data_IF_068607298759
#
_entry.id   IF_068607298759
#
_cell.length_a   1.000
_cell.length_b   1.000
_cell.length_c   1.000
_cell.angle_alpha   90.00
_cell.angle_beta   90.00
_cell.angle_gamma   90.00
#
_symmetry.space_group_name_H-M   'P 1'
#
loop_
_entity.id
_entity.type
_entity.pdbx_description
1 polymer ?
#
# COMPACT_ATOMS: atom_id res chain seq x y z
N UNK A 1 18.90 0.22 9.14
CA UNK A 1 17.85 -0.83 9.00
C UNK A 1 17.09 -0.84 7.60
N UNK A 2 15.85 -1.84 7.38
CA UNK A 2 15.35 -2.10 6.27
C UNK A 2 13.83 -2.07 6.86
N UNK A 3 13.26 -1.36 6.44
CA UNK A 3 11.50 -0.96 7.10
C UNK A 3 10.93 -1.35 5.84
N UNK A 4 9.59 -2.63 6.38
CA UNK A 4 8.31 -2.56 4.92
C UNK A 4 7.19 -1.87 6.50
N UNK A 5 6.29 -0.87 5.16
CA UNK A 5 5.43 0.18 5.55
C UNK A 5 4.29 -0.14 4.70
N UNK A 6 2.80 -0.28 5.47
CA UNK A 6 1.66 -0.39 3.87
C UNK A 6 0.58 -0.16 4.17
N UNK A 7 -0.21 0.47 3.44
CA UNK A 7 -1.88 0.77 3.85
C UNK A 7 -1.91 1.77 4.89
N UNK A 8 -1.38 3.13 4.65
CA UNK A 8 -0.88 4.15 5.67
C UNK A 8 -3.04 4.84 5.37
N UNK A 9 -2.69 5.03 3.77
CA UNK A 9 -4.14 5.22 3.31
C UNK A 9 -4.70 6.25 4.33
N UNK A 10 -3.99 7.86 3.96
CA UNK A 10 -4.06 9.27 4.63
C UNK A 10 -3.70 9.08 5.90
N UNK A 11 -3.43 8.64 6.89
CA UNK A 11 -2.96 8.37 8.39
C UNK A 11 -1.59 9.08 8.54
N UNK A 12 -1.70 10.46 7.83
CA UNK A 12 -0.03 11.27 7.61
C UNK A 12 0.69 10.99 9.32
N UNK A 13 -0.52 11.50 10.55
CA UNK A 13 0.37 11.81 11.31
C UNK A 13 0.59 10.09 12.32
N UNK A 14 -0.14 8.94 12.49
CA UNK A 14 0.59 7.49 12.52
C UNK A 14 1.82 7.83 11.81
N UNK A 15 1.78 7.87 10.22
CA UNK A 15 2.82 7.35 9.80
C UNK A 15 4.17 7.79 9.99
N UNK A 16 3.98 9.80 10.66
CA UNK A 16 5.23 10.66 11.07
C UNK A 16 5.24 9.85 12.85
N UNK A 17 4.57 9.65 13.73
CA UNK A 17 4.76 8.93 15.10
C UNK A 17 5.28 7.64 14.47
N UNK A 18 5.47 6.88 13.60
CA UNK A 18 5.88 5.25 13.09
C UNK A 18 7.24 5.95 12.84
N UNK A 19 7.34 6.78 12.38
CA UNK A 19 8.65 7.01 12.00
C UNK A 19 10.19 7.45 12.70
N UNK A 20 9.27 8.55 13.72
CA UNK A 20 9.91 8.59 15.03
C UNK A 20 10.28 7.74 15.67
N UNK A 21 8.77 6.74 15.93
CA UNK A 21 9.26 5.69 17.20
C UNK A 21 10.20 4.84 16.50
N UNK A 22 10.64 4.38 15.53
CA UNK A 22 11.56 3.78 14.72
C UNK A 22 13.04 4.43 14.94
N UNK A 23 13.15 5.83 15.07
CA UNK A 23 14.26 6.59 14.51
C UNK A 23 14.73 6.72 13.47
N UNK A 24 13.77 6.54 12.67
CA UNK A 24 14.09 6.11 10.83
C UNK A 24 15.03 7.62 10.50
N UNK A 25 16.29 7.46 9.91
CA UNK A 25 17.26 7.94 9.37
C UNK A 25 17.93 7.36 7.94
N UNK A 26 19.02 8.47 7.81
CA UNK A 26 19.41 8.28 6.71
C UNK A 26 20.27 7.44 6.45
N UNK A 27 20.69 6.36 7.20
CA UNK A 27 21.26 5.11 6.81
C UNK A 27 19.82 3.92 6.94
N UNK A 28 18.65 4.73 7.18
CA UNK A 28 17.79 3.24 6.93
C UNK A 28 17.11 2.98 5.71
N UNK A 29 16.40 2.20 5.10
CA UNK A 29 15.58 2.00 3.67
C UNK A 29 14.13 1.81 4.15
N UNK A 30 13.53 2.32 3.71
CA UNK A 30 12.13 2.47 3.51
C UNK A 30 11.45 1.65 2.28
N UNK A 31 10.98 0.63 2.77
CA UNK A 31 10.24 0.16 1.29
C UNK A 31 8.20 0.25 2.14
N UNK A 32 7.58 0.97 0.46
CA UNK A 32 6.51 1.05 1.09
C UNK A 32 5.74 0.57 0.14
N UNK A 33 4.66 -0.28 0.80
CA UNK A 33 4.14 -1.39 0.22
C UNK A 33 2.61 -0.69 -0.69
N UNK A 34 2.24 0.30 -0.85
CA UNK A 34 1.35 0.79 -1.60
C UNK A 34 -0.01 0.76 -1.00
N UNK A 35 -1.08 1.94 -1.07
CA UNK A 35 -1.89 2.50 -0.40
C UNK A 35 -1.35 3.23 0.32
N UNK A 36 -0.79 4.61 0.02
CA UNK A 36 -0.38 5.69 0.39
C UNK A 36 -1.65 6.65 0.39
N UNK A 37 -2.77 6.37 -0.37
CA UNK A 37 -3.99 7.39 -0.88
C UNK A 37 -5.05 6.79 -0.46
N UNK A 38 -6.04 7.62 -0.10
CA UNK A 38 -7.46 6.92 -0.25
C UNK A 38 -7.54 7.23 1.06
N UNK A 39 -9.24 7.14 1.72
CA UNK A 39 -10.08 6.69 3.05
C UNK A 39 -9.52 8.15 3.89
N UNK A 40 -8.87 8.24 4.50
CA UNK A 40 -8.24 8.65 5.70
C UNK A 40 -7.85 10.13 5.12
N UNK A 41 -7.57 10.94 6.36
CA UNK A 41 -7.97 12.24 6.42
C UNK A 41 -6.50 12.99 5.47
N UNK A 42 -5.51 12.51 5.26
CA UNK A 42 -4.42 14.02 4.52
C UNK A 42 -3.40 12.61 3.66
N UNK A 43 -4.08 11.90 2.52
CA UNK A 43 -3.26 11.26 1.61
C UNK A 43 -2.55 11.75 1.08
N UNK A 44 -2.79 13.39 0.63
CA UNK A 44 -1.45 14.02 -0.37
C UNK A 44 -0.17 14.75 0.55
N UNK A 45 -0.68 14.79 2.07
CA UNK A 45 0.41 14.71 2.79
C UNK A 45 1.58 13.26 2.85
N UNK A 46 0.73 11.94 3.39
CA UNK A 46 1.90 10.96 2.72
C UNK A 46 2.39 10.80 1.79
N UNK A 47 1.92 11.02 0.56
CA UNK A 47 2.46 10.77 -0.61
C UNK A 47 3.56 11.95 -1.11
N UNK A 48 3.70 13.23 -0.66
CA UNK A 48 4.34 14.19 -0.42
C UNK A 48 5.68 14.43 0.50
N UNK A 49 5.15 13.53 1.58
CA UNK A 49 6.25 12.81 2.21
C UNK A 49 7.40 12.19 1.86
N UNK A 50 6.67 10.94 1.26
CA UNK A 50 7.72 9.63 0.38
C UNK A 50 8.16 10.51 -0.48
N UNK A 51 7.73 11.06 -1.08
CA UNK A 51 8.40 12.26 -2.80
C UNK A 51 9.90 12.80 -2.12
N UNK A 52 9.88 13.44 -0.68
CA UNK A 52 11.31 13.94 -0.13
C UNK A 52 12.27 12.82 0.37
N UNK A 53 12.33 11.89 0.44
CA UNK A 53 12.75 10.82 1.31
C UNK A 53 13.43 10.17 0.42
N UNK A 54 14.60 10.17 0.26
CA UNK A 54 15.76 9.68 -0.84
C UNK A 54 15.52 8.26 -0.58
N UNK A 55 15.34 7.73 0.35
CA UNK A 55 15.89 6.39 0.82
C UNK A 55 14.82 5.69 1.00
N UNK A 56 13.32 5.90 0.47
CA UNK A 56 12.62 5.57 0.41
C UNK A 56 11.91 4.61 -0.99
N UNK A 57 11.45 3.46 -1.10
CA UNK A 57 11.05 2.84 -1.86
C UNK A 57 9.75 2.84 -2.49
N UNK A 58 9.25 2.58 -3.56
CA UNK A 58 7.50 2.76 -3.43
C UNK A 58 7.15 1.38 -4.58
N UNK A 59 6.18 0.70 -3.77
CA UNK A 59 5.49 -0.57 -4.65
C UNK A 59 4.09 0.12 -4.74
N UNK A 60 3.37 -0.38 -5.58
CA UNK A 60 1.94 0.09 -6.46
C UNK A 60 1.31 -0.51 -5.64
N UNK A 61 0.24 -0.40 -4.53
CA UNK A 61 -1.09 -0.56 -4.18
C UNK A 61 -2.37 -0.30 -5.00
N UNK A 62 -3.33 -1.18 -5.39
CA UNK A 62 -4.60 -1.35 -5.91
C UNK A 62 -4.88 0.23 -5.89
N UNK A 63 -5.34 1.19 -4.36
CA UNK A 63 -5.73 2.67 -4.58
C UNK A 63 -5.03 3.38 -5.03
N UNK A 64 -3.71 3.11 -5.63
CA UNK A 64 -2.80 3.85 -6.10
C UNK A 64 -3.12 4.38 -7.72
N UNK A 65 -3.80 2.88 -7.89
CA UNK A 65 -3.63 2.41 -9.53
C UNK A 65 -4.71 2.84 -9.95
N UNK A 66 -5.77 2.82 -8.89
CA UNK A 66 -7.52 3.59 -9.31
C UNK A 66 -6.92 4.69 -9.16
N UNK A 67 -6.57 5.22 -8.50
CA UNK A 67 -5.90 6.89 -8.23
C UNK A 67 -5.31 7.33 -9.59
N UNK A 68 -4.70 6.72 -10.30
CA UNK A 68 -3.99 6.61 -11.53
C UNK A 68 -4.43 7.09 -12.51
N UNK A 69 -5.45 6.06 -12.58
CA UNK A 69 -6.64 5.27 -13.43
C UNK A 69 -7.55 6.74 -13.93
N UNK A 70 -7.74 8.05 -12.73
CA UNK A 70 -8.72 8.64 -13.30
C UNK A 70 -7.90 10.01 -12.92
N UNK A 71 -6.71 10.31 -12.01
CA UNK A 71 -6.45 11.62 -11.99
C UNK A 71 -5.80 12.09 -13.50
N UNK A 72 -4.50 11.00 -14.00
CA UNK A 72 -4.31 11.45 -15.36
C UNK A 72 -5.08 11.56 -16.06
N UNK A 73 -6.19 11.45 -16.50
CA UNK A 73 -6.99 12.26 -17.35
C UNK A 73 -7.14 13.09 -16.88
N UNK A 74 -7.96 13.34 -15.94
CA UNK A 74 -8.29 14.80 -15.48
C UNK A 74 -7.50 16.06 -15.43
N UNK A 75 -6.03 15.66 -15.74
CA UNK A 75 -4.99 16.57 -15.70
C UNK A 75 -5.10 17.28 -16.91
N UNK A 76 -5.36 16.68 -17.56
CA UNK A 76 -5.23 17.37 -18.88
C UNK A 76 -6.14 18.40 -19.15
N UNK A 77 -6.10 19.48 -20.35
CA UNK A 77 -6.87 20.60 -20.31
C UNK A 77 -8.41 20.01 -20.64
N UNK A 78 -9.47 20.28 -20.39
CA UNK A 78 -10.92 20.13 -20.71
C UNK A 78 -11.08 20.69 -22.11
N UNK A 79 -10.99 20.08 -23.10
CA UNK A 79 -11.27 20.36 -24.17
C UNK A 79 -12.79 19.28 -24.89
N UNK A 80 -13.30 19.68 -26.38
CA UNK A 80 -13.99 18.42 -26.74
C UNK A 80 -13.61 17.47 -27.27
N UNK A 81 -11.99 17.34 -27.55
CA UNK A 81 -10.74 16.40 -28.04
C UNK A 81 -10.42 15.93 -26.72
N UNK A 82 -9.92 16.39 -25.56
CA UNK A 82 -9.75 15.53 -24.12
C UNK A 82 -10.99 14.74 -23.74
N UNK A 83 -11.73 15.31 -23.44
CA UNK A 83 -12.91 14.43 -23.55
C UNK A 83 -13.64 12.94 -24.25
N UNK A 84 -13.56 13.18 -25.48
CA UNK A 84 -13.50 12.44 -26.43
C UNK A 84 -12.61 11.23 -26.70
N UNK A 85 -10.97 11.78 -26.01
CA UNK A 85 -10.12 10.66 -25.80
C UNK A 85 -9.92 9.94 -24.25
N UNK A 86 -10.83 10.00 -23.21
CA UNK A 86 -10.94 9.31 -22.17
C UNK A 86 -11.38 8.29 -22.67
N UNK A 87 -11.23 7.01 -21.47
CA UNK A 87 -11.40 5.49 -21.89
C UNK A 87 -12.34 5.29 -21.91
N UNK A 88 -13.30 4.45 -22.43
CA UNK A 88 -14.68 3.88 -22.48
C UNK A 88 -15.37 3.44 -21.01
N UNK A 89 -14.29 3.54 -20.12
CA UNK A 89 -14.74 2.97 -19.03
C UNK A 89 -14.41 4.10 -18.00
N UNK A 90 -14.01 5.27 -18.11
CA UNK A 90 -13.66 6.18 -17.09
C UNK A 90 -14.68 6.05 -16.30
N UNK A 91 -15.73 6.55 -16.25
CA UNK A 91 -16.56 6.71 -15.27
C UNK A 91 -16.96 5.15 -14.87
N UNK A 92 -16.65 4.09 -15.47
CA UNK A 92 -16.55 2.92 -14.51
C UNK A 92 -15.38 3.00 -13.22
N UNK A 93 -14.67 3.41 -13.68
CA UNK A 93 -13.28 3.73 -12.76
C UNK A 93 -13.19 4.52 -11.90
N UNK A 94 -13.91 5.79 -12.35
CA UNK A 94 -14.34 6.69 -11.33
C UNK A 94 -15.03 6.57 -10.16
N UNK A 95 -16.21 5.64 -10.43
CA UNK A 95 -17.27 4.75 -9.45
C UNK A 95 -16.83 4.31 -8.61
N UNK A 96 -15.82 3.50 -8.85
CA UNK A 96 -15.22 2.23 -8.36
C UNK A 96 -14.27 3.17 -7.07
N UNK A 97 -13.57 4.23 -7.94
CA UNK A 97 -12.38 4.58 -6.87
C UNK A 97 -13.38 5.50 -5.81
N UNK A 98 -14.33 5.98 -6.06
CA UNK A 98 -15.51 6.97 -5.34
C UNK A 98 -15.88 5.84 -4.40
N UNK A 99 -16.07 5.08 -4.46
CA UNK A 99 -16.50 3.94 -3.56
C UNK A 99 -15.53 3.45 -3.02
N UNK A 100 -14.35 3.07 -2.86
CA UNK A 100 -13.32 2.95 -2.30
C UNK A 100 -12.71 3.65 -1.19
N UNK A 101 -12.93 4.93 -1.43
CA UNK A 101 -12.88 6.08 -0.35
C UNK A 101 -11.85 7.34 -1.25
N UNK A 102 -11.88 6.89 -2.47
CA UNK A 102 -11.27 8.32 -3.13
C UNK A 102 -11.52 9.89 -3.43
N UNK A 103 -12.79 10.29 -2.62
CA UNK A 103 -13.07 11.23 -2.65
C UNK A 103 -12.14 12.65 -1.85
N UNK A 104 -11.92 12.00 -0.68
CA UNK A 104 -10.79 12.65 -0.01
C UNK A 104 -9.54 13.29 -1.07
N UNK A 105 -8.86 11.84 -1.44
CA UNK A 105 -7.69 12.22 -2.45
C UNK A 105 -7.44 13.32 -3.19
N UNK A 106 -9.05 13.27 -4.60
CA UNK A 106 -9.35 13.89 -5.14
C UNK A 106 -9.94 15.14 -4.98
N UNK A 107 -10.44 15.75 -3.47
CA UNK A 107 -10.58 17.01 -2.92
C UNK A 107 -9.07 17.37 -3.41
N UNK A 108 -8.22 16.46 -2.33
CA UNK A 108 -7.22 17.13 -1.82
C UNK A 108 -6.20 17.47 -3.23
N UNK A 109 -6.19 16.78 -4.24
CA UNK A 109 -5.43 16.79 -5.47
C UNK A 109 -5.60 17.85 -6.57
N UNK A 110 -7.16 18.16 -6.23
CA UNK A 110 -7.78 19.48 -7.50
C UNK A 110 -7.08 20.68 -6.86
N UNK A 111 -6.97 20.69 -4.99
CA UNK A 111 -6.52 22.22 -4.32
C UNK A 111 -5.01 22.01 -4.91
N UNK A 112 -4.61 21.63 -5.27
CA UNK A 112 -2.88 22.02 -5.86
C UNK A 112 -2.48 22.45 -7.09
N UNK A 113 -1.49 23.03 -6.98
CA UNK A 113 -0.56 23.64 -8.47
C UNK A 113 -0.77 22.66 -9.35
N UNK A 114 -1.14 22.89 -10.64
CA UNK A 114 -0.15 22.27 -11.99
C UNK A 114 0.60 21.28 -11.78
N UNK A 115 2.21 21.89 -11.10
CA UNK A 115 3.13 21.59 -10.81
C UNK A 115 2.82 20.18 -9.98
N UNK A 116 1.89 20.70 -8.81
CA UNK A 116 2.55 19.36 -7.28
C UNK A 116 1.58 18.65 -8.23
N UNK A 117 0.22 18.70 -9.02
CA UNK A 117 -0.41 17.87 -9.43
C UNK A 117 0.70 16.62 -10.02
N UNK A 118 1.71 17.08 -11.42
CA UNK A 118 2.55 16.11 -12.12
C UNK A 118 3.30 15.52 -11.53
N UNK A 119 4.02 16.33 -10.64
CA UNK A 119 4.91 16.12 -9.47
C UNK A 119 4.43 14.89 -9.13
N UNK A 120 3.16 14.55 -8.61
CA UNK A 120 2.72 13.62 -7.60
C UNK A 120 2.13 12.33 -8.45
N UNK A 121 1.49 12.73 -9.81
CA UNK A 121 1.37 11.63 -10.62
C UNK A 121 2.85 10.94 -11.31
N UNK A 122 3.29 12.13 -11.85
CA UNK A 122 4.82 11.54 -12.01
C UNK A 122 5.59 10.11 -10.79
N UNK A 123 5.77 10.65 -9.57
CA UNK A 123 6.09 10.06 -8.55
C UNK A 123 5.11 8.55 -8.44
N UNK A 124 4.75 8.26 -8.77
CA UNK A 124 3.28 7.38 -8.76
C UNK A 124 3.46 6.22 -9.68
N UNK A 125 3.76 6.97 -10.99
CA UNK A 125 4.09 5.92 -12.07
C UNK A 125 5.47 5.50 -12.16
N UNK A 126 6.49 6.35 -11.59
CA UNK A 126 7.42 5.41 -11.10
C UNK A 126 7.87 4.72 -10.06
N UNK A 127 6.78 3.99 -9.26
CA UNK A 127 6.59 2.82 -8.81
C UNK A 127 7.05 1.84 -9.10
N UNK A 128 7.47 0.42 -8.38
CA UNK A 128 7.51 -0.52 -8.52
C UNK A 128 6.67 -1.66 -8.26
N UNK A 129 6.54 -2.46 -9.43
CA UNK A 129 5.46 -3.54 -9.08
C UNK A 129 5.69 -4.45 -8.10
N UNK A 130 6.55 -5.00 -7.75
CA UNK A 130 7.34 -5.46 -6.77
C UNK A 130 8.86 -5.16 -6.36
N UNK A 131 9.40 -5.33 -4.98
CA UNK A 131 11.02 -5.45 -4.81
C UNK A 131 11.54 -6.55 -4.38
N UNK A 132 12.26 -7.26 -4.22
CA UNK A 132 13.05 -8.16 -3.49
C UNK A 132 14.41 -7.85 -3.15
N UNK A 133 14.70 -8.37 -1.93
CA UNK A 133 16.26 -7.90 -1.05
C UNK A 133 16.03 -9.18 -0.18
N UNK A 134 17.50 -8.98 -0.28
CA UNK A 134 18.70 -10.59 0.21
C UNK A 134 18.80 -10.10 1.78
N UNK A 135 18.52 -10.65 2.72
CA UNK A 135 18.93 -10.63 4.14
C UNK A 135 19.36 -12.10 4.64
N UNK A 136 20.49 -11.87 5.07
CA UNK A 136 21.15 -13.35 5.92
C UNK A 136 20.62 -14.67 4.95
N UNK A 137 20.76 -14.59 4.13
CA UNK A 137 20.18 -15.94 3.27
C UNK A 137 19.46 -16.25 3.03
N UNK A 138 18.14 -15.51 3.46
CA UNK A 138 16.57 -15.23 3.13
C UNK A 138 16.34 -14.21 2.00
N UNK A 139 15.26 -14.80 1.03
CA UNK A 139 14.72 -13.85 0.02
C UNK A 139 13.60 -13.47 0.87
N UNK A 140 13.34 -11.94 0.62
CA UNK A 140 12.22 -11.25 0.72
C UNK A 140 11.72 -11.03 -0.66
N UNK A 141 10.25 -11.37 -0.74
CA UNK A 141 9.67 -10.94 -1.86
C UNK A 141 8.25 -9.85 -1.48
N UNK A 142 8.57 -8.52 -2.00
CA UNK A 142 8.15 -7.49 -1.42
C UNK A 142 6.93 -7.09 -2.07
N UNK A 143 5.66 -7.07 -1.71
CA UNK A 143 4.37 -7.23 -3.30
C UNK A 143 3.18 -6.63 -2.09
N UNK A 144 2.33 -5.71 -2.94
CA UNK A 144 0.98 -5.06 -2.29
C UNK A 144 0.45 -6.33 -1.58
N UNK A 145 -0.49 -6.69 -2.27
CA UNK A 145 -1.16 -7.42 -1.98
C UNK A 145 -1.39 -9.81 -2.07
N UNK A 146 -0.12 -9.98 -2.75
CA UNK A 146 -0.19 -11.51 -3.34
C UNK A 146 0.43 -11.72 -4.57
N UNK A 147 0.25 -13.13 -4.47
CA UNK A 147 0.44 -13.71 -5.79
C UNK A 147 -0.20 -14.59 -6.29
N UNK A 148 -1.17 -13.83 -6.82
CA UNK A 148 -2.10 -14.36 -7.94
C UNK A 148 -1.68 -15.46 -8.77
N UNK A 149 -2.66 -16.48 -8.74
CA UNK A 149 -2.20 -17.89 -9.64
C UNK A 149 -0.64 -18.23 -9.40
N UNK A 150 -0.19 -18.10 -8.59
CA UNK A 150 0.91 -19.12 -7.51
C UNK A 150 1.06 -20.04 -8.43
N UNK A 151 2.58 -20.04 -9.11
CA UNK A 151 3.16 -21.35 -9.45
C UNK A 151 4.84 -21.62 -9.26
N UNK A 152 4.91 -22.72 -8.56
CA UNK A 152 6.39 -22.56 -7.75
C UNK A 152 7.58 -22.24 -8.77
N UNK A 153 7.34 -22.31 -10.25
CA UNK A 153 8.39 -22.20 -11.37
C UNK A 153 7.52 -20.83 -12.03
N UNK A 154 6.35 -20.36 -11.40
CA UNK A 154 6.78 -18.78 -12.08
C UNK A 154 7.66 -17.78 -11.50
N UNK A 155 8.54 -17.17 -12.70
CA UNK A 155 9.19 -15.94 -12.13
C UNK A 155 8.56 -14.89 -12.24
N UNK A 156 9.19 -14.19 -10.88
CA UNK A 156 8.48 -12.44 -10.52
C UNK A 156 8.08 -12.06 -12.02
N UNK A 157 8.55 -11.94 -12.67
CA UNK A 157 8.30 -11.31 -13.93
C UNK A 157 7.49 -11.54 -15.15
N UNK A 158 7.09 -12.73 -14.62
CA UNK A 158 5.79 -13.43 -15.45
C UNK A 158 4.69 -12.89 -14.68
N UNK A 159 4.25 -12.31 -13.33
CA UNK A 159 3.12 -11.62 -12.79
C UNK A 159 2.77 -10.36 -13.23
N UNK A 160 1.67 -10.38 -14.12
CA UNK A 160 0.81 -8.73 -13.97
C UNK A 160 0.89 -8.02 -12.83
N UNK A 161 0.94 -6.70 -12.94
CA UNK A 161 0.73 -5.84 -11.96
C UNK A 161 -0.63 -6.44 -11.34
N UNK A 162 -2.23 -6.32 -11.94
CA UNK A 162 -3.05 -6.83 -11.56
C UNK A 162 -2.64 -8.13 -10.40
N UNK A 163 -1.96 -9.24 -10.85
CA UNK A 163 -1.68 -10.25 -10.16
C UNK A 163 -0.78 -9.87 -8.70
N UNK A 164 -0.29 -8.91 -8.66
CA UNK A 164 0.27 -8.28 -7.59
C UNK A 164 -0.38 -7.45 -6.43
N UNK A 165 -1.39 -6.98 -7.16
CA UNK A 165 -1.68 -5.95 -5.95
C UNK A 165 -3.50 -5.88 -6.13
N UNK A 166 -3.70 -7.34 -6.21
CA UNK A 166 -5.12 -7.12 -6.13
C UNK A 166 -5.53 -8.47 -5.55
N UNK A 167 -5.49 -9.96 -5.67
CA UNK A 167 -5.55 -11.07 -4.97
C UNK A 167 -4.78 -10.80 -3.87
N UNK A 168 -5.82 -11.42 -3.17
CA UNK A 168 -5.36 -11.56 -0.86
C UNK A 168 -4.09 -12.95 -1.54
N UNK A 169 -2.93 -12.99 -0.96
CA UNK A 169 -2.33 -13.90 -0.65
C UNK A 169 -2.86 -15.51 0.35
N UNK A 170 -2.76 -16.78 -0.39
CA UNK A 170 -3.46 -17.58 0.46
C UNK A 170 -2.28 -17.83 2.07
N UNK A 171 -2.85 -17.16 3.10
CA UNK A 171 -1.61 -17.58 4.30
C UNK A 171 -2.38 -18.53 4.90
N UNK A 172 -2.58 -19.48 4.65
CA UNK A 172 -3.10 -21.00 5.15
C UNK A 172 -2.19 -21.97 4.43
N UNK A 173 -1.51 -21.31 3.04
CA UNK A 173 -0.51 -22.24 1.87
C UNK A 173 1.15 -21.65 2.19
N UNK A 174 1.77 -22.40 2.81
CA UNK A 174 3.69 -22.01 1.94
C UNK A 174 3.40 -22.25 0.95
N UNK A 175 3.84 -21.03 0.25
CA UNK A 175 4.17 -20.75 -1.26
C UNK A 175 5.27 -21.28 -1.58
N UNK A 176 6.59 -21.43 -0.89
CA UNK A 176 7.82 -21.32 -1.07
C UNK A 176 8.47 -22.58 0.10
N UNK A 177 8.47 -23.73 -0.01
CA UNK A 177 9.14 -24.45 0.67
C UNK A 177 10.73 -24.54 0.90
N UNK A 178 10.99 -24.38 2.42
CA UNK A 178 12.52 -24.61 2.66
C UNK A 178 12.59 -23.32 3.22
N UNK A 179 11.76 -22.68 3.61
CA UNK A 179 11.68 -21.43 4.46
C UNK A 179 12.58 -20.35 4.49
N UNK A 180 13.59 -20.24 3.23
CA UNK A 180 14.36 -19.44 2.85
C UNK A 180 13.76 -17.93 2.16
N UNK A 181 12.46 -18.14 1.85
CA UNK A 181 11.27 -16.92 0.45
C UNK A 181 10.34 -16.65 2.08
N UNK A 182 10.54 -15.38 2.01
CA UNK A 182 9.05 -14.51 2.51
C UNK A 182 8.14 -13.83 1.48
N UNK A 183 7.14 -13.97 1.22
CA UNK A 183 6.12 -13.19 0.70
C UNK A 183 6.03 -12.05 2.05
N UNK A 184 6.13 -10.82 1.69
CA UNK A 184 5.89 -9.62 2.45
C UNK A 184 4.71 -8.64 1.41
N UNK A 185 3.89 -8.37 2.34
CA UNK A 185 2.46 -8.21 1.60
C UNK A 185 1.84 -6.85 2.77
N UNK A 186 1.28 -6.53 2.26
CA UNK A 186 -0.41 -5.41 3.00
C UNK A 186 -1.56 -6.11 2.38
N UNK A 187 -2.74 -4.48 2.32
CA UNK A 187 -3.29 -5.07 1.53
C UNK A 187 -4.62 -6.08 2.49
N UNK A 188 -4.74 -7.01 2.88
CA UNK A 188 -5.56 -7.55 4.00
C UNK A 188 -4.62 -7.21 4.90
N UNK A 189 -6.09 -6.45 5.31
CA UNK A 189 -5.82 -6.44 7.07
C UNK A 189 -5.53 -7.54 8.52
N UNK A 190 -4.31 -7.40 8.63
CA UNK A 190 -4.07 -8.88 9.60
C UNK A 190 -5.33 -9.17 10.42
N UNK A 191 -6.07 -8.17 11.47
CA UNK A 191 -7.54 -8.91 11.91
C UNK A 191 -8.49 -9.96 11.26
N UNK A 192 -8.33 -10.04 9.44
CA UNK A 192 -8.98 -10.67 9.00
C UNK A 192 -8.44 -12.03 8.96
N UNK A 193 -7.00 -12.18 9.11
CA UNK A 193 -6.67 -13.31 9.14
C UNK A 193 -5.77 -14.48 10.24
N UNK A 194 -5.63 -13.17 11.11
CA UNK A 194 -4.90 -13.90 12.49
C UNK A 194 -5.92 -14.10 13.12
N UNK A 195 -6.24 -15.87 13.59
CA UNK A 195 -7.03 -16.01 14.90
C UNK A 195 -7.63 -15.37 15.89
N UNK A 196 -6.60 -14.42 16.65
CA UNK A 196 -6.94 -13.64 17.57
C UNK A 196 -7.70 -12.64 17.39
N UNK A 197 -8.05 -11.88 16.08
CA UNK A 197 -7.91 -10.85 15.20
C UNK A 197 -7.50 -9.56 15.56
N UNK A 198 -6.28 -9.83 16.87
CA UNK A 198 -5.39 -8.17 16.78
C UNK A 198 -4.90 -8.23 15.50
N UNK A 199 -5.07 -6.56 15.47
CA UNK A 199 -4.20 -5.66 14.43
C UNK A 199 -2.66 -5.45 14.67
N UNK A 200 -1.91 -6.63 14.40
CA UNK A 200 -0.51 -6.81 14.52
C UNK A 200 -0.24 -7.63 13.39
N UNK A 201 1.52 -7.79 12.60
CA UNK A 201 1.82 -8.56 12.11
C UNK A 201 1.08 -9.93 11.97
N UNK A 202 1.10 -10.48 10.94
CA UNK A 202 1.09 -11.82 10.61
C UNK A 202 2.30 -12.55 10.29
N UNK A 203 3.00 -13.50 10.49
CA UNK A 203 4.05 -14.44 10.46
C UNK A 203 3.81 -15.67 10.36
N UNK A 204 3.17 -16.14 9.31
CA UNK A 204 3.61 -17.90 9.07
C UNK A 204 3.38 -17.99 7.92
N UNK A 205 3.62 -19.65 7.52
CA UNK A 205 3.96 -20.56 6.19
C UNK A 205 4.79 -19.22 5.45
N UNK A 206 6.07 -19.03 5.63
CA UNK A 206 6.46 -17.87 5.17
C UNK A 206 5.58 -16.51 4.16
N UNK A 207 4.68 -16.39 5.13
CA UNK A 207 4.13 -15.04 4.72
C UNK A 207 4.45 -14.15 6.07
N UNK A 208 4.23 -12.88 5.44
CA UNK A 208 4.53 -11.52 6.77
C UNK A 208 3.66 -10.49 5.94
N UNK A 209 2.62 -10.72 6.90
CA UNK A 209 1.30 -9.51 6.77
C UNK A 209 1.80 -8.64 7.45
N UNK A 210 1.47 -7.03 6.93
CA UNK A 210 1.88 -6.15 7.79
C UNK A 210 0.61 -4.83 7.58
N UNK A 211 -0.54 -5.19 6.73
CA UNK A 211 -1.38 -4.27 7.09
C UNK A 211 -2.38 -4.32 8.33
N UNK A 212 -1.88 -3.78 9.79
CA UNK A 212 -2.90 -3.94 10.92
C UNK A 212 -3.85 -3.28 10.92
N UNK A 213 -4.77 -2.53 9.83
CA UNK A 213 -5.71 -1.88 9.47
C UNK A 213 -6.09 -0.07 10.00
N UNK A 214 -4.85 0.12 9.75
CA UNK A 214 -4.61 1.75 10.81
C UNK A 214 -6.06 2.65 10.03
N UNK A 215 -6.13 2.82 8.92
CA UNK A 215 -7.38 3.78 8.80
C UNK A 215 -8.76 3.37 9.52
N UNK A 216 -8.69 2.15 9.92
CA UNK A 216 -9.64 1.13 10.34
C UNK A 216 -10.18 1.37 12.03
N UNK A 217 -8.98 2.33 12.31
CA UNK A 217 -8.74 1.88 14.01
C UNK A 217 -8.17 1.23 14.38
N UNK A 218 -7.08 0.22 13.59
CA UNK A 218 -6.41 -0.63 14.23
C UNK A 218 -4.65 -0.31 14.78
N UNK A 219 -4.05 -0.56 13.62
CA UNK A 219 -2.54 -0.36 14.12
C UNK A 219 -2.06 0.38 12.83
N UNK A 220 -0.89 1.28 12.33
CA UNK A 220 -0.08 1.48 11.61
C UNK A 220 1.39 0.31 11.57
N UNK A 221 2.04 -0.05 11.48
CA UNK A 221 3.14 -0.89 11.68
C UNK A 221 4.30 -0.53 10.51
N UNK A 222 5.74 -0.76 11.10
CA UNK A 222 7.00 -0.72 10.50
C UNK A 222 7.46 -2.26 10.85
N UNK A 223 7.46 -2.85 9.92
CA UNK A 223 8.11 -4.32 9.88
C UNK A 223 9.64 -4.16 9.66
N UNK A 224 10.70 -4.32 10.70
CA UNK A 224 12.13 -4.26 10.11
C UNK A 224 12.54 -5.58 9.61
N UNK A 225 12.99 -5.94 9.00
CA UNK A 225 13.50 -6.97 7.99
C UNK A 225 14.82 -8.10 8.80
N UNK A 226 15.87 -7.17 9.11
CA UNK A 226 17.01 -7.43 10.17
C UNK A 226 16.81 -7.95 11.15
N UNK A 227 15.34 -7.63 11.95
CA UNK A 227 15.14 -8.35 13.40
C UNK A 227 14.20 -8.64 13.33
N UNK A 228 13.37 -9.18 12.25
CA UNK A 228 12.12 -10.03 11.97
C UNK A 228 10.39 -9.32 13.33
N UNK A 229 11.08 -8.19 13.48
CA UNK A 229 10.03 -7.35 14.72
C UNK A 229 9.19 -5.97 14.38
N UNK A 230 8.27 -6.22 14.16
CA UNK A 230 7.12 -4.81 13.77
C UNK A 230 7.04 -3.73 14.80
N UNK A 231 6.82 -2.43 14.56
CA UNK A 231 7.05 -1.66 15.72
C UNK A 231 5.32 -0.88 15.45
N UNK A 232 4.58 -0.80 16.53
CA UNK A 232 3.23 -0.36 16.06
C UNK A 232 2.78 1.01 16.30
N UNK A 233 2.22 1.89 15.84
CA UNK A 233 1.01 3.06 15.98
C UNK A 233 -0.05 2.80 16.15
N UNK A 234 -1.08 3.15 17.15
CA UNK A 234 -2.36 3.17 17.51
C UNK A 234 -2.78 3.95 15.97
N UNK A 235 -3.97 3.29 15.04
CA UNK A 235 -4.45 4.33 14.38
C UNK A 235 -5.87 5.24 15.08
N UNK A 236 -5.89 5.87 15.02
CA UNK A 236 -6.57 7.22 15.13
C UNK A 236 -8.06 7.84 15.12
N UNK A 237 -8.03 7.74 13.09
CA UNK A 237 -8.96 7.23 12.17
C UNK A 237 -9.47 6.92 12.71
N UNK A 238 -11.23 6.42 11.86
CA UNK A 238 -11.63 5.36 12.04
C UNK A 238 -12.72 5.24 10.20
N UNK A 239 -12.31 5.33 9.22
CA UNK A 239 -12.85 5.08 7.80
C UNK A 239 -14.19 4.04 8.30
N UNK A 240 -15.42 5.10 7.60
CA UNK A 240 -16.43 3.88 8.02
C UNK A 240 -17.11 3.82 9.79
N UNK A 241 -18.00 3.03 9.33
CA UNK A 241 -18.47 2.51 10.60
C UNK A 241 -17.88 1.81 11.54
N UNK A 242 -16.81 1.97 12.11
CA UNK A 242 -15.69 1.28 12.60
C UNK A 242 -15.91 -0.60 13.21
N UNK A 243 -16.46 -1.35 12.31
CA UNK A 243 -17.12 -2.57 12.74
C UNK A 243 -16.36 -3.50 11.99
N UNK A 244 -15.06 -3.61 11.38
CA UNK A 244 -14.39 -4.56 10.83
C UNK A 244 -13.69 -5.54 11.08
N UNK A 245 -13.60 -5.14 12.55
CA UNK A 245 -13.04 -6.17 13.86
C UNK A 245 -13.88 -6.81 14.41
N UNK A 246 -15.30 -6.37 14.66
CA UNK A 246 -16.06 -6.53 16.34
C UNK A 246 -17.09 -7.77 16.00
N UNK A 247 -17.14 -8.24 14.68
CA UNK A 247 -17.38 -9.99 14.29
C UNK A 247 -18.53 -9.93 15.15
N UNK A 248 -19.95 -9.35 14.79
CA UNK A 248 -21.22 -8.54 15.04
C UNK A 248 -21.45 -8.68 13.66
N UNK A 249 -22.25 -10.04 12.98
CA UNK A 249 -23.24 -9.98 12.12
C UNK A 249 -24.34 -8.86 12.35
#
# INVERSE_FOLDING_TARGET
MIYCVSDVHGCYDEFCELLEKIEFGANDELFFLGDALDRGPEPIRVIKALMVMPNAYYIYGNHDIMALSVLRPLTKEITEDSISSLPNDFFLRYADWMRNGGEVTLQQFRALSRTDQEDILCYLEEASAYETLEHDGQLYILVHAGLSNFAPTKEMDEYTLDDLIWEHANYDKQYFPGGKIHLVTGHTPTPLIRSDKKPLAYEENGHIAIDCGCVFGGKLAAYCIETGEATYVDGKYLHGRGQIWTGKK
#
